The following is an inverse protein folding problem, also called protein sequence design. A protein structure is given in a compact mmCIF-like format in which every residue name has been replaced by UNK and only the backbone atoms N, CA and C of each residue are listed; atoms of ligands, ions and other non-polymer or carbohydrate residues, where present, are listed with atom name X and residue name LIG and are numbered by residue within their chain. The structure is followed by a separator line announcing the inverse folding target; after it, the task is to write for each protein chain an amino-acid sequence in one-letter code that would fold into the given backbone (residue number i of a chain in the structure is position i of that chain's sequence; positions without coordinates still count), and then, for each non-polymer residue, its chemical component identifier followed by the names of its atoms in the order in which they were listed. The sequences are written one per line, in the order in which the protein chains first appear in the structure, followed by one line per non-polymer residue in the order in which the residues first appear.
data_IF_451020996828
#
_entry.id   IF_451020996828
#
_cell.length_a   1.000
_cell.length_b   1.000
_cell.length_c   1.000
_cell.angle_alpha   90.00
_cell.angle_beta   90.00
_cell.angle_gamma   90.00
#
_symmetry.space_group_name_H-M   'P 1'
#
loop_
_entity.id
_entity.type
_entity.pdbx_description
1 polymer ?
#
# COMPACT_ATOMS: atom_id res chain seq x y z
N UNK A 1 0.73 21.72 -11.57
CA UNK A 1 0.20 20.70 -11.75
C UNK A 1 1.37 19.73 -11.15
N UNK A 2 1.10 18.01 -11.35
CA UNK A 2 2.26 17.05 -10.41
C UNK A 2 3.10 17.09 -11.39
N UNK A 3 4.34 17.42 -11.72
CA UNK A 3 5.34 16.81 -12.65
C UNK A 3 6.24 15.78 -11.69
N UNK A 4 5.88 14.17 -12.29
CA UNK A 4 6.62 13.26 -11.70
C UNK A 4 8.05 13.14 -11.93
N UNK A 5 9.06 14.16 -12.69
CA UNK A 5 10.57 14.37 -12.92
C UNK A 5 10.81 15.02 -11.66
N UNK A 6 10.08 15.67 -10.71
CA UNK A 6 10.71 16.38 -9.95
C UNK A 6 9.78 15.92 -8.15
N UNK A 7 8.80 15.19 -8.65
CA UNK A 7 7.51 15.05 -7.13
C UNK A 7 7.42 13.03 -7.85
N UNK A 8 8.49 12.28 -6.78
CA UNK A 8 7.94 11.34 -7.35
C UNK A 8 6.56 10.63 -6.56
N UNK A 9 5.77 9.96 -7.39
CA UNK A 9 4.55 9.59 -6.35
C UNK A 9 5.04 8.19 -5.61
N UNK A 10 4.39 8.43 -4.49
CA UNK A 10 4.65 7.64 -3.10
C UNK A 10 3.21 7.36 -3.32
N UNK A 11 3.04 5.41 -3.37
CA UNK A 11 1.73 4.80 -3.01
C UNK A 11 1.48 4.58 -1.64
N UNK A 12 -0.06 4.99 -1.50
CA UNK A 12 -0.33 4.30 0.33
C UNK A 12 -1.25 3.57 0.11
N UNK A 13 -1.02 2.15 -0.18
CA UNK A 13 -2.62 0.93 0.40
C UNK A 13 -2.95 1.13 1.39
N UNK A 14 -4.59 1.31 1.23
CA UNK A 14 -5.06 1.23 2.61
C UNK A 14 -5.18 -0.09 3.24
N UNK A 15 -4.70 -0.16 4.57
CA UNK A 15 -4.53 -1.20 4.97
C UNK A 15 -5.32 -1.58 6.73
N UNK A 16 -5.91 -0.49 6.52
CA UNK A 16 -6.98 -0.40 7.57
C UNK A 16 -8.81 -0.13 7.42
N UNK A 17 -9.61 0.20 8.19
CA UNK A 17 -10.54 0.58 7.77
C UNK A 17 -11.06 1.93 8.93
N UNK A 18 -12.13 2.36 8.53
CA UNK A 18 -12.55 3.39 9.00
C UNK A 18 -14.07 3.47 9.27
N UNK A 19 -14.23 3.46 10.61
CA UNK A 19 -15.65 3.28 10.95
C UNK A 19 -16.19 1.96 10.62
N UNK A 20 -17.84 1.61 9.84
CA UNK A 20 -18.07 0.50 9.73
C UNK A 20 -17.55 -0.06 8.67
N UNK A 21 -16.97 0.51 7.96
CA UNK A 21 -16.61 -0.03 6.71
C UNK A 21 -15.47 -1.85 6.51
N UNK A 22 -15.89 -1.73 5.42
CA UNK A 22 -15.18 -3.53 5.39
C UNK A 22 -13.90 -3.52 5.38
N UNK A 23 -13.09 -4.41 6.54
CA UNK A 23 -11.45 -4.68 6.48
C UNK A 23 -11.31 -4.72 4.85
N UNK A 24 -9.93 -4.51 5.01
CA UNK A 24 -9.23 -5.06 3.26
C UNK A 24 -9.04 -6.04 3.82
N UNK A 25 -9.08 -6.71 2.91
CA UNK A 25 -8.17 -8.30 2.21
C UNK A 25 -6.97 -8.01 1.51
N UNK A 26 -6.52 -9.10 2.02
CA UNK A 26 -5.47 -9.71 1.14
C UNK A 26 -5.19 -9.40 -0.52
N UNK A 27 -6.07 -9.38 -0.88
CA UNK A 27 -6.63 -9.15 -2.64
C UNK A 27 -6.41 -7.45 -2.87
N UNK A 28 -7.26 -7.02 -1.86
CA UNK A 28 -7.26 -5.57 -2.11
C UNK A 28 -6.08 -4.45 -1.72
N UNK A 29 -5.32 -5.04 -0.74
CA UNK A 29 -4.08 -4.59 -0.39
C UNK A 29 -3.08 -4.70 -1.66
N UNK A 30 -3.06 -5.81 -2.28
CA UNK A 30 -1.97 -6.80 -3.65
C UNK A 30 -2.50 -5.71 -5.01
N UNK A 31 -3.77 -5.51 -4.87
CA UNK A 31 -4.48 -4.48 -6.06
C UNK A 31 -3.94 -3.09 -5.91
N UNK A 32 -4.04 -2.56 -5.01
CA UNK A 32 -3.84 -1.03 -4.41
C UNK A 32 -2.19 -0.74 -4.49
N UNK A 33 -1.45 -1.44 -4.05
CA UNK A 33 0.14 -1.90 -4.08
C UNK A 33 0.37 -2.11 -5.38
N UNK A 34 -0.04 -2.66 -6.02
CA UNK A 34 0.35 -3.02 -7.61
C UNK A 34 -0.27 -1.94 -8.80
N UNK A 35 -1.62 -0.89 -8.30
CA UNK A 35 -2.66 0.22 -9.00
C UNK A 35 -1.12 0.86 -8.65
N UNK A 36 -0.72 1.36 -7.68
CA UNK A 36 0.44 2.62 -7.19
C UNK A 36 1.37 2.09 -7.83
N UNK A 37 2.25 1.14 -8.13
CA UNK A 37 3.56 0.79 -8.98
C UNK A 37 2.80 0.98 -10.46
N UNK A 38 2.02 0.67 -10.86
CA UNK A 38 1.37 1.13 -12.23
C UNK A 38 1.18 2.22 -13.21
N UNK A 39 0.89 2.81 -11.47
CA UNK A 39 0.59 4.40 -12.16
C UNK A 39 1.70 5.19 -12.16
N UNK A 40 2.80 4.42 -12.21
CA UNK A 40 4.37 5.77 -11.32
C UNK A 40 4.73 6.02 -10.44
N UNK A 41 4.25 5.09 -9.25
CA UNK A 41 4.40 4.97 -8.21
C UNK A 41 6.30 4.61 -7.78
N UNK A 42 6.97 5.49 -7.16
CA UNK A 42 8.38 5.02 -7.45
C UNK A 42 8.77 4.06 -5.61
N UNK A 43 7.71 4.56 -5.01
CA UNK A 43 7.61 3.63 -3.72
C UNK A 43 6.86 3.59 -2.82
N UNK A 44 6.35 2.86 -2.74
CA UNK A 44 5.39 2.42 -1.97
C UNK A 44 5.71 2.44 -0.05
N UNK A 45 4.63 2.96 0.45
CA UNK A 45 4.72 2.96 2.52
C UNK A 45 3.38 2.56 2.41
N UNK A 46 3.30 1.25 3.77
CA UNK A 46 2.23 1.26 4.39
C UNK A 46 2.23 1.68 5.38
N UNK A 47 1.27 2.09 5.37
CA UNK A 47 0.84 3.07 6.66
C UNK A 47 -0.12 2.47 7.37
N UNK A 48 -0.42 2.01 8.50
CA UNK A 48 -1.23 2.40 9.62
C UNK A 48 -1.53 3.35 10.26
N UNK A 49 -2.74 4.13 10.16
CA UNK A 49 -2.91 5.09 10.92
C UNK A 49 -2.82 5.01 12.57
N UNK A 50 -2.20 5.70 13.45
CA UNK A 50 -2.48 5.57 14.55
C UNK A 50 -3.22 6.50 14.78
N UNK A 51 -4.60 6.74 14.96
CA UNK A 51 -5.24 8.03 15.03
C UNK A 51 -5.67 8.44 15.88
N UNK A 52 -5.86 7.45 17.62
CA UNK A 52 -6.66 7.16 18.64
C UNK A 52 -5.97 7.12 20.13
N UNK A 53 -4.79 7.14 20.33
CA UNK A 53 -4.25 6.67 21.29
C UNK A 53 -4.62 5.83 22.06
N UNK A 54 -5.29 4.88 21.00
CA UNK A 54 -5.69 3.45 21.20
C UNK A 54 -4.46 2.42 21.00
N UNK A 55 -4.04 1.37 21.51
CA UNK A 55 -2.85 0.41 21.29
C UNK A 55 -3.31 0.17 19.66
N UNK A 56 -1.87 -0.07 19.13
CA UNK A 56 -2.08 -0.65 17.34
C UNK A 56 -3.09 -1.07 17.24
N UNK A 57 -3.61 -0.83 15.95
CA UNK A 57 -5.16 -1.95 15.76
C UNK A 57 -4.05 -3.17 14.92
N UNK A 58 -4.55 -4.37 14.98
CA UNK A 58 -3.98 -5.43 14.58
C UNK A 58 -4.17 -5.36 12.96
N UNK A 59 -4.42 -4.52 12.20
CA UNK A 59 -4.37 -4.43 10.59
C UNK A 59 -2.91 -5.09 10.14
N UNK A 60 -2.10 -4.11 8.91
CA UNK A 60 -1.51 -5.20 8.24
C UNK A 60 0.02 -5.40 9.22
N UNK A 61 0.58 -4.46 10.73
CA UNK A 61 1.65 -5.16 11.09
C UNK A 61 1.46 -6.01 11.72
N UNK A 62 0.17 -6.95 12.04
CA UNK A 62 -0.18 -8.10 12.92
C UNK A 62 -1.30 -9.01 12.25
N UNK A 63 -1.67 -8.77 10.95
CA UNK A 63 -2.51 -9.47 10.27
C UNK A 63 -1.51 -10.17 9.27
N UNK A 64 -1.09 -11.00 9.22
CA UNK A 64 -0.28 -11.93 8.62
C UNK A 64 -1.13 -12.26 6.89
N UNK A 65 -2.38 -11.97 7.03
CA UNK A 65 -2.77 -12.07 5.24
C UNK A 65 -2.56 -10.91 4.72
N UNK A 66 -2.99 -9.75 4.99
CA UNK A 66 -2.41 -8.29 4.87
C UNK A 66 -0.86 -8.25 4.29
N UNK A 67 -0.12 -9.01 5.06
CA UNK A 67 1.60 -8.80 4.87
C UNK A 67 1.57 -9.62 3.33
N UNK A 68 0.86 -10.50 3.54
CA UNK A 68 0.88 -11.71 2.41
C UNK A 68 0.62 -10.93 1.11
N UNK A 69 -0.93 -10.26 1.11
CA UNK A 69 -1.15 -9.10 0.20
C UNK A 69 -0.02 -7.86 -0.04
N UNK A 70 0.61 -7.46 0.70
CA UNK A 70 1.59 -6.57 0.32
C UNK A 70 2.59 -6.94 -0.55
N UNK A 71 2.81 -8.16 0.00
CA UNK A 71 4.12 -9.14 -0.52
C UNK A 71 4.31 -9.46 -1.71
N UNK A 72 3.13 -9.61 -2.69
CA UNK A 72 2.64 -10.09 -3.71
C UNK A 72 2.51 -9.00 -4.75
N UNK A 73 1.40 -7.69 -4.21
CA UNK A 73 1.89 -6.87 -5.34
C UNK A 73 3.06 -5.78 -5.24
N UNK A 74 4.07 -5.90 -4.12
CA UNK A 74 5.87 -5.66 -4.03
C UNK A 74 6.38 -6.16 -5.39
N UNK A 75 6.21 -7.38 -5.47
CA UNK A 75 6.82 -8.33 -6.27
C UNK A 75 6.15 -7.35 -8.21
N UNK A 76 5.30 -7.08 -8.41
CA UNK A 76 4.39 -6.37 -9.49
C UNK A 76 5.34 -5.17 -9.61
N UNK A 77 5.80 -4.58 -8.28
CA UNK A 77 6.28 -3.01 -8.35
C UNK A 77 8.12 -3.22 -8.04
N UNK A 78 8.65 -4.09 -7.77
CA UNK A 78 10.17 -4.81 -8.40
C UNK A 78 9.84 -4.73 -9.41
N UNK A 79 9.40 -5.36 -10.44
CA UNK A 79 9.55 -5.71 -11.59
C UNK A 79 9.09 -4.39 -12.67
N UNK A 80 8.16 -3.53 -12.13
CA UNK A 80 8.44 -2.38 -12.97
C UNK A 80 9.61 -1.57 -12.62
N UNK A 81 9.83 -1.31 -11.69
CA UNK A 81 11.32 -0.31 -10.78
C UNK A 81 12.20 -1.16 -11.65
N UNK A 82 11.97 -2.60 -11.81
CA UNK A 82 13.61 -2.80 -12.45
C UNK A 82 13.71 -2.78 -14.40
N UNK A 83 12.58 -2.52 -14.45
CA UNK A 83 12.57 -2.63 -16.14
C UNK A 83 12.59 -0.82 -16.41
N UNK A 84 13.19 -0.16 -15.32
CA UNK A 84 13.22 1.57 -15.88
C UNK A 84 12.22 2.52 -16.31
N UNK A 85 11.88 3.20 -15.98
CA UNK A 85 10.41 4.24 -16.94
C UNK A 85 10.71 4.53 -18.06
#
# INVERSE_FOLDING_TARGET
GWDPTNQPLIGIPQTFRFDDAAFPTAADVAAQTSGYCAAGASSVVFYAFDDSHAPPKDELFDATDLQEGARQGLATCQSLWAAGP
#
